data_IF_982353618138
#
_entry.id   IF_982353618138
#
_cell.length_a   1.000
_cell.length_b   1.000
_cell.length_c   1.000
_cell.angle_alpha   90.00
_cell.angle_beta   90.00
_cell.angle_gamma   90.00
#
_symmetry.space_group_name_H-M   'P 1'
#
loop_
_entity.id
_entity.type
_entity.pdbx_description
1 polymer ?
#
# COMPACT_ATOMS: atom_id res chain seq x y z
N UNK A 1 2.86 -10.40 0.57
CA UNK A 1 1.60 -9.92 2.01
C UNK A 1 2.07 -9.71 3.22
N UNK A 2 0.95 -9.29 4.11
CA UNK A 2 1.16 -8.65 5.07
C UNK A 2 0.15 -8.87 6.16
N UNK A 3 0.70 -9.05 7.32
CA UNK A 3 -0.60 -9.46 8.13
C UNK A 3 0.11 -8.29 9.62
N UNK A 4 -1.18 -7.39 9.55
CA UNK A 4 -0.85 -6.51 11.23
C UNK A 4 -1.61 -6.77 12.18
N UNK A 5 -0.60 -6.89 13.47
CA UNK A 5 -1.66 -7.50 14.71
C UNK A 5 -1.48 -7.19 15.69
N UNK A 6 -1.03 -5.67 15.50
CA UNK A 6 -1.56 -4.46 16.43
C UNK A 6 -0.50 -2.82 15.79
N UNK A 7 -0.95 -2.16 16.03
CA UNK A 7 -0.71 -0.54 15.99
C UNK A 7 -1.48 0.37 14.64
N UNK A 8 -1.41 1.14 14.02
CA UNK A 8 -1.79 1.80 12.90
C UNK A 8 -1.91 3.52 13.41
N UNK A 9 -2.72 3.92 12.52
CA UNK A 9 -3.11 4.03 11.33
C UNK A 9 -2.18 4.15 10.33
N UNK A 10 -2.58 2.30 9.26
CA UNK A 10 -1.77 2.11 8.29
C UNK A 10 -2.45 2.71 6.88
N UNK A 11 -2.34 3.29 6.05
CA UNK A 11 -2.79 3.32 4.78
C UNK A 11 -2.20 2.13 3.71
N UNK A 12 -2.71 1.88 2.86
CA UNK A 12 -2.32 1.12 2.05
C UNK A 12 -3.30 1.09 0.35
N UNK A 13 -2.53 1.37 -0.43
CA UNK A 13 -2.94 1.98 -2.07
C UNK A 13 -3.24 1.01 -2.63
N UNK A 14 -4.67 0.44 -3.85
CA UNK A 14 -4.69 -0.24 -4.66
C UNK A 14 -5.14 0.13 -5.59
N UNK A 15 -4.85 -0.22 -7.03
CA UNK A 15 -5.46 0.09 -8.39
C UNK A 15 -6.64 -1.25 -8.70
N UNK A 16 -7.92 -0.58 -8.97
CA UNK A 16 -9.04 -1.87 -9.44
C UNK A 16 -9.01 -1.75 -10.38
N UNK A 17 -9.21 -2.98 -11.33
CA UNK A 17 -9.62 -3.17 -12.42
C UNK A 17 -9.48 -2.13 -13.84
N UNK A 18 -10.93 -1.67 -13.54
CA UNK A 18 -11.15 -0.03 -14.32
C UNK A 18 -10.01 1.17 -14.18
N UNK A 19 -9.06 0.76 -13.19
CA UNK A 19 -8.01 2.23 -12.79
C UNK A 19 -7.89 3.02 -12.27
N UNK A 20 -9.31 2.33 -10.98
CA UNK A 20 -9.36 3.67 -9.77
C UNK A 20 -8.36 3.22 -8.78
N UNK A 21 -8.05 4.29 -8.60
CA UNK A 21 -6.75 4.36 -7.69
C UNK A 21 -7.58 4.74 -6.13
N UNK A 22 -7.38 3.25 -4.93
CA UNK A 22 -8.03 3.30 -3.84
C UNK A 22 -7.30 3.52 -2.60
N UNK A 23 -7.87 4.26 -1.32
CA UNK A 23 -7.05 4.32 -0.60
C UNK A 23 -7.62 3.71 0.89
N UNK A 24 -6.78 2.58 1.11
CA UNK A 24 -7.94 2.12 2.34
C UNK A 24 -6.78 2.22 3.50
N UNK A 25 -7.60 2.69 4.46
CA UNK A 25 -7.17 2.84 5.56
C UNK A 25 -7.34 1.93 6.57
N UNK A 26 -6.23 1.00 7.14
CA UNK A 26 -6.97 0.59 8.79
C UNK A 26 -6.62 0.80 9.56
N UNK A 27 -7.34 1.31 10.16
CA UNK A 27 -7.63 2.17 11.60
C UNK A 27 -6.27 1.28 12.80
N UNK A 28 -6.83 1.76 13.86
CA UNK A 28 -5.74 1.19 15.08
C UNK A 28 -6.68 -0.51 15.54
N UNK A 29 -5.21 -1.41 15.58
CA UNK A 29 -5.35 -2.83 15.59
C UNK A 29 -5.07 -3.31 17.05
N UNK A 30 -5.59 -3.11 17.79
CA UNK A 30 -5.56 -3.54 19.81
C UNK A 30 -5.08 -4.60 19.49
N UNK A 31 -4.56 -5.23 20.57
CA UNK A 31 -3.81 -6.45 20.85
C UNK A 31 -5.25 -7.74 21.50
N UNK A 32 -6.47 -7.20 21.77
CA UNK A 32 -7.69 -7.92 21.72
C UNK A 32 -8.40 -8.12 20.04
N UNK A 33 -8.05 -7.04 19.13
CA UNK A 33 -8.59 -7.55 17.96
C UNK A 33 -8.16 -8.27 16.97
N UNK A 34 -9.08 -8.72 15.99
CA UNK A 34 -8.81 -9.66 15.01
C UNK A 34 -7.63 -8.31 14.10
N UNK A 35 -6.27 -9.62 13.51
CA UNK A 35 -5.69 -9.29 13.15
C UNK A 35 -6.24 -8.85 11.45
N UNK A 36 -5.46 -7.70 10.98
CA UNK A 36 -5.68 -7.15 8.91
C UNK A 36 -4.61 -7.85 8.35
N UNK A 37 -5.13 -8.66 7.50
CA UNK A 37 -4.10 -9.62 6.72
C UNK A 37 -4.75 -8.79 4.91
N UNK A 38 -3.08 -7.86 4.48
CA UNK A 38 -3.55 -7.94 3.69
C UNK A 38 -2.44 -8.76 2.21
N UNK A 39 -3.71 -8.54 1.58
CA UNK A 39 -3.20 -9.18 0.11
C UNK A 39 -2.98 -8.52 -0.85
N UNK A 40 -1.90 -8.25 -1.92
CA UNK A 40 -2.02 -6.99 -3.07
C UNK A 40 -1.30 -7.99 -4.40
N UNK A 41 -1.40 -8.44 -5.20
CA UNK A 41 -1.10 -9.11 -6.40
C UNK A 41 -0.26 -8.56 -7.10
N UNK A 42 0.80 -8.39 -7.76
CA UNK A 42 0.91 -7.97 -9.02
C UNK A 42 1.91 -6.53 -8.81
N UNK A 43 2.06 -6.02 -10.21
CA UNK A 43 2.32 -5.06 -10.46
C UNK A 43 1.39 -3.50 -10.29
N UNK A 44 2.24 -2.60 -9.61
CA UNK A 44 0.93 -1.94 -9.49
C UNK A 44 1.51 -0.60 -8.37
N UNK A 45 0.58 0.05 -7.55
CA UNK A 45 1.19 0.80 -6.83
C UNK A 45 1.11 0.23 -5.29
N UNK A 46 2.05 0.25 -5.31
CA UNK A 46 2.88 -0.83 -3.78
C UNK A 46 3.52 0.17 -2.87
N UNK A 47 2.70 1.08 -1.85
CA UNK A 47 3.36 1.91 -0.64
C UNK A 47 2.11 1.91 0.08
N UNK A 48 2.97 1.74 1.25
CA UNK A 48 1.94 1.75 2.49
C UNK A 48 2.73 3.19 3.09
N UNK A 49 1.09 4.03 3.51
CA UNK A 49 2.04 5.23 4.14
C UNK A 49 1.30 5.11 5.37
N UNK A 50 2.69 5.13 6.48
CA UNK A 50 2.56 5.01 8.16
C UNK A 50 2.56 6.36 8.56
N UNK A 51 1.43 6.32 9.69
CA UNK A 51 1.59 8.11 10.10
C UNK A 51 0.75 7.93 11.46
N UNK A 52 1.91 6.70 12.15
CA UNK A 52 1.13 6.53 13.41
C UNK A 52 2.30 6.31 15.03
N UNK A 53 2.08 7.26 15.76
CA UNK A 53 3.65 7.74 16.85
C UNK A 53 3.48 6.21 17.29
N UNK A 54 2.79 5.14 17.28
CA UNK A 54 2.71 3.54 18.21
C UNK A 54 3.42 3.00 17.68
N UNK A 55 3.41 3.70 16.15
CA UNK A 55 4.35 2.39 14.97
C UNK A 55 3.11 1.49 14.77
N UNK A 56 3.95 0.04 13.99
CA UNK A 56 2.78 -1.02 13.60
C UNK A 56 3.64 -2.03 14.27
N UNK A 57 3.22 -3.30 13.91
CA UNK A 57 3.50 -4.81 14.26
C UNK A 57 3.13 -6.16 13.51
N UNK A 58 3.95 -5.77 12.53
CA UNK A 58 3.82 -6.86 11.39
C UNK A 58 4.25 -8.73 12.09
N UNK A 59 3.31 -9.64 12.18
CA UNK A 59 3.62 -11.13 12.65
C UNK A 59 4.12 -11.06 11.17
N UNK A 60 3.92 -11.43 9.87
CA UNK A 60 4.28 -12.04 8.97
C UNK A 60 4.24 -11.04 7.59
N UNK A 61 5.43 -10.93 7.00
CA UNK A 61 5.72 -10.65 5.98
C UNK A 61 6.53 -11.44 4.80
N UNK A 62 5.80 -12.40 3.81
CA UNK A 62 6.31 -13.41 2.96
C UNK A 62 6.21 -12.96 1.18
N UNK A 63 7.07 -13.58 0.84
CA UNK A 63 7.15 -13.30 -0.26
C UNK A 63 8.16 -14.46 -1.42
N UNK A 64 7.73 -14.50 -2.59
CA UNK A 64 9.38 -15.72 -2.83
C UNK A 64 10.49 -15.05 -3.00
N UNK A 65 12.00 -15.46 -2.77
CA UNK A 65 12.98 -15.35 -2.59
C UNK A 65 13.69 -14.51 -3.46
N UNK A 66 13.18 -14.66 -4.76
CA UNK A 66 13.26 -14.00 -6.11
C UNK A 66 12.35 -13.58 -6.67
N UNK A 67 12.36 -11.91 -7.20
CA UNK A 67 11.46 -11.70 -8.05
C UNK A 67 12.02 -11.09 -9.37
N UNK A 68 11.51 -11.67 -10.35
CA UNK A 68 11.88 -10.74 -11.57
C UNK A 68 10.27 -9.85 -12.20
N UNK A 69 10.61 -8.38 -11.92
CA UNK A 69 9.53 -7.36 -12.38
C UNK A 69 9.71 -7.76 -13.87
N UNK A 70 9.05 -6.94 -14.55
CA UNK A 70 8.82 -6.41 -16.13
C UNK A 70 7.85 -5.13 -15.94
N UNK A 71 8.57 -4.06 -15.88
CA UNK A 71 7.89 -2.97 -15.78
C UNK A 71 7.04 -2.29 -17.14
N UNK A 72 7.91 -2.87 -18.44
CA UNK A 72 7.81 -2.42 -19.87
C UNK A 72 6.75 -3.38 -20.35
N UNK A 73 6.48 -4.35 -19.43
CA UNK A 73 5.81 -5.76 -20.37
C UNK A 73 4.37 -5.06 -20.76
N UNK A 74 3.98 -5.49 -21.92
CA UNK A 74 2.37 -4.60 -22.35
C UNK A 74 1.36 -5.68 -21.76
N UNK A 75 1.56 -6.26 -21.23
CA UNK A 75 0.61 -7.35 -20.26
C UNK A 75 0.13 -6.00 -19.12
N UNK A 76 1.08 -5.35 -18.19
CA UNK A 76 0.68 -5.16 -17.39
C UNK A 76 -0.38 -3.58 -17.58
N UNK A 77 -1.14 -4.16 -16.33
CA UNK A 77 -2.72 -3.21 -16.36
C UNK A 77 -2.21 -2.17 -15.84
N UNK A 78 -3.09 -0.70 -16.62
CA UNK A 78 -2.64 0.45 -15.87
C UNK A 78 -1.13 1.00 -15.47
N UNK A 79 -0.62 1.01 -16.74
CA UNK A 79 1.21 0.82 -16.60
C UNK A 79 1.02 2.13 -16.64
N UNK A 80 0.31 2.90 -16.98
CA UNK A 80 0.34 4.79 -16.69
C UNK A 80 0.59 5.11 -15.60
N UNK A 81 -0.28 4.07 -14.37
CA UNK A 81 0.04 4.38 -13.05
C UNK A 81 1.52 4.03 -12.23
N UNK A 82 2.32 3.13 -12.93
CA UNK A 82 3.46 2.54 -11.96
C UNK A 82 4.58 3.69 -11.86
N UNK A 83 4.95 3.68 -10.54
CA UNK A 83 5.74 4.63 -10.22
C UNK A 83 4.97 6.47 -10.10
N UNK A 84 3.70 6.21 -9.73
CA UNK A 84 2.83 7.23 -9.43
C UNK A 84 1.94 6.61 -8.22
N UNK A 85 0.80 8.18 -7.77
CA UNK A 85 0.33 7.38 -6.54
C UNK A 85 -0.55 9.10 -6.67
N UNK A 86 -1.98 9.16 -7.08
CA UNK A 86 -2.87 10.15 -7.07
C UNK A 86 -2.91 10.93 -5.39
N UNK A 87 -2.70 9.98 -4.54
CA UNK A 87 -2.84 10.50 -3.03
C UNK A 87 -1.65 10.89 -2.78
N UNK A 88 -0.44 11.18 -3.22
CA UNK A 88 0.44 10.88 -1.92
C UNK A 88 1.73 12.26 -2.93
N UNK A 89 1.66 13.41 -2.33
CA UNK A 89 2.19 14.27 -2.59
C UNK A 89 3.96 14.35 -3.02
N UNK A 90 4.46 13.63 -3.96
CA UNK A 90 5.89 13.74 -4.01
C UNK A 90 7.18 15.37 -3.89
N UNK A 91 6.13 16.08 -3.99
CA UNK A 91 6.64 17.67 -4.59
C UNK A 91 7.87 17.93 -2.91
N UNK A 92 7.79 17.46 -1.96
CA UNK A 92 8.93 17.40 -1.26
C UNK A 92 9.58 15.77 -0.97
N UNK A 93 10.60 16.60 0.07
CA UNK A 93 11.46 14.97 0.12
C UNK A 93 11.09 14.13 1.09
N UNK A 94 9.80 14.48 1.94
CA UNK A 94 9.56 13.53 2.65
C UNK A 94 7.49 13.57 1.81
N UNK A 95 7.36 12.62 1.38
CA UNK A 95 6.01 12.39 0.71
C UNK A 95 4.65 12.70 1.95
N UNK A 96 3.82 12.93 1.30
CA UNK A 96 2.39 14.09 1.82
C UNK A 96 1.34 13.11 1.44
N UNK A 97 0.43 12.52 2.51
CA UNK A 97 -0.32 12.14 1.76
C UNK A 97 -1.71 13.25 2.12
N UNK A 98 -2.18 13.25 0.33
CA UNK A 98 -3.27 14.17 0.62
C UNK A 98 -4.93 13.73 1.08
N UNK A 99 -5.23 14.33 1.30
CA UNK A 99 -6.66 14.85 2.20
C UNK A 99 -7.60 14.09 1.13
N UNK A 100 -7.90 14.47 -0.25
CA UNK A 100 -8.57 14.59 -1.14
C UNK A 100 -7.42 13.85 -2.35
N UNK A 101 -7.91 13.12 -3.07
CA UNK A 101 -7.45 12.82 -4.34
C UNK A 101 -7.32 14.51 -5.30
N UNK A 102 -6.48 14.69 -5.93
CA UNK A 102 -6.16 14.89 -7.26
C UNK A 102 -6.60 14.87 -8.61
#
# INVERSE_FOLDING_TARGET
MMTVVSGGPLTWFFVLPDGVTVRLTIDHVGLDDSAVRLSYPGLGIHEGFLDAEQGLIIAYAHGPETFVMRYDEPSVSHSELLGTNPWIDFSSNTPKLFKKVK
#
